data_IF_361776530609
#
_entry.id   IF_361776530609
#
_cell.length_a   1.000
_cell.length_b   1.000
_cell.length_c   1.000
_cell.angle_alpha   90.00
_cell.angle_beta   90.00
_cell.angle_gamma   90.00
#
_symmetry.space_group_name_H-M   'P 1'
#
loop_
_entity.id
_entity.type
_entity.pdbx_description
1 polymer ?
#
# COMPACT_ATOMS: atom_id res chain seq x y z
N UNK A 1 14.79 16.28 -7.01
CA UNK A 1 13.61 15.35 -5.97
C UNK A 1 14.12 14.41 -5.08
N UNK A 2 14.89 14.24 -4.65
CA UNK A 2 15.81 13.10 -3.72
C UNK A 2 14.60 11.93 -3.68
N UNK A 3 14.12 10.59 -4.44
CA UNK A 3 13.97 9.55 -3.78
C UNK A 3 14.40 8.84 -2.14
N UNK A 4 13.82 9.58 -1.41
CA UNK A 4 14.10 9.25 -0.16
C UNK A 4 13.68 8.06 0.13
N UNK A 5 14.40 6.91 0.19
CA UNK A 5 14.69 5.49 0.21
C UNK A 5 13.75 5.24 1.31
N UNK A 6 14.30 6.02 2.49
CA UNK A 6 13.52 5.96 3.66
C UNK A 6 11.93 5.68 3.59
N UNK A 7 11.21 6.69 3.11
CA UNK A 7 9.64 6.66 2.64
C UNK A 7 9.26 5.54 2.15
N UNK A 8 10.01 4.66 0.97
CA UNK A 8 9.23 3.75 0.38
C UNK A 8 9.59 2.56 1.36
N UNK A 9 10.89 2.80 2.22
CA UNK A 9 10.61 1.66 3.46
C UNK A 9 9.59 1.61 4.46
N UNK A 10 9.22 3.20 5.06
CA UNK A 10 8.13 2.92 5.53
C UNK A 10 6.82 3.02 5.11
N UNK A 11 6.47 3.35 3.83
CA UNK A 11 5.40 2.95 2.88
C UNK A 11 5.44 1.39 3.34
N UNK A 12 6.36 0.55 2.70
CA UNK A 12 6.53 -1.40 2.64
C UNK A 12 6.10 -1.58 3.86
N UNK A 13 6.96 -1.10 4.36
CA UNK A 13 6.63 -1.94 6.21
C UNK A 13 5.21 -1.38 6.63
N UNK A 14 4.83 -0.57 6.50
CA UNK A 14 3.35 -0.30 6.74
C UNK A 14 2.25 -1.05 6.05
N UNK A 15 2.48 -1.36 4.61
CA UNK A 15 1.55 -2.13 3.88
C UNK A 15 1.78 -3.35 4.38
N UNK A 16 3.28 -4.06 4.24
CA UNK A 16 3.30 -5.30 4.77
C UNK A 16 2.85 -5.77 5.85
N UNK A 17 3.27 -4.87 7.04
CA UNK A 17 2.55 -5.68 8.34
C UNK A 17 0.99 -5.11 8.33
N UNK A 18 0.34 -4.55 8.15
CA UNK A 18 -1.10 -4.53 7.98
C UNK A 18 -2.15 -5.64 6.88
N UNK A 19 -1.21 -6.21 5.96
CA UNK A 19 -1.59 -7.27 5.12
C UNK A 19 -1.19 -8.25 5.75
N UNK A 20 -0.34 -8.57 6.29
CA UNK A 20 0.11 -10.17 7.07
C UNK A 20 -0.71 -9.44 8.81
N UNK A 21 -1.53 -8.98 9.37
CA UNK A 21 -2.41 -9.29 9.96
C UNK A 21 -3.73 -9.59 9.66
N UNK A 22 -3.68 -9.67 8.54
CA UNK A 22 -5.15 -10.19 7.67
C UNK A 22 -4.49 -11.81 7.32
N UNK A 23 -3.75 -12.07 7.21
CA UNK A 23 -3.24 -13.33 7.12
C UNK A 23 -3.06 -13.94 5.61
N UNK A 24 -4.17 -14.85 4.92
CA UNK A 24 -3.80 -15.72 3.95
C UNK A 24 -3.72 -14.61 2.80
N UNK A 25 -4.59 -13.51 2.93
CA UNK A 25 -5.02 -12.38 2.05
C UNK A 25 -3.57 -12.07 1.22
N UNK A 26 -2.88 -11.57 2.47
CA UNK A 26 -1.71 -11.25 2.34
C UNK A 26 -0.49 -12.31 0.51
N UNK A 27 -0.82 -13.27 0.24
CA UNK A 27 -0.34 -13.95 -0.49
C UNK A 27 -1.09 -14.00 -1.71
N UNK A 28 -2.19 -13.71 -1.56
CA UNK A 28 -3.21 -12.89 -2.61
C UNK A 28 -3.18 -12.10 -2.97
N UNK A 29 -2.74 -10.77 -2.34
CA UNK A 29 -2.15 -9.28 -2.85
C UNK A 29 -1.26 -9.77 -3.71
N UNK A 30 -0.38 -10.02 -2.84
CA UNK A 30 1.22 -10.24 -3.85
C UNK A 30 1.19 -11.18 -5.38
N UNK A 31 0.26 -12.14 -5.54
CA UNK A 31 0.40 -13.13 -6.14
C UNK A 31 -0.59 -12.36 -7.31
N UNK A 32 -1.74 -11.46 -7.12
CA UNK A 32 -3.20 -10.94 -7.87
C UNK A 32 -1.77 -9.33 -8.43
N UNK A 33 -1.22 -8.84 -7.41
CA UNK A 33 -0.18 -7.54 -8.13
C UNK A 33 0.75 -7.67 -9.06
N UNK A 34 1.81 -9.19 -9.09
CA UNK A 34 2.32 -9.72 -9.69
C UNK A 34 2.15 -10.29 -10.92
N UNK A 35 1.04 -10.70 -10.80
CA UNK A 35 0.13 -11.48 -11.89
C UNK A 35 -0.78 -10.32 -13.05
N UNK A 36 -0.87 -9.18 -12.38
CA UNK A 36 -2.02 -8.20 -13.46
C UNK A 36 -0.86 -7.20 -14.01
N UNK A 37 0.19 -6.74 -12.77
CA UNK A 37 1.11 -5.48 -13.07
C UNK A 37 2.50 -6.12 -13.38
N UNK A 38 3.29 -6.94 -12.65
CA UNK A 38 4.26 -7.64 -12.97
C UNK A 38 5.03 -6.66 -12.34
N UNK A 39 4.82 -6.19 -10.91
CA UNK A 39 5.20 -5.71 -9.99
C UNK A 39 5.26 -6.23 -8.64
N UNK A 40 5.85 -5.32 -7.77
CA UNK A 40 6.00 -5.60 -6.24
C UNK A 40 5.39 -4.62 -5.15
N UNK A 41 5.11 -4.92 -4.19
CA UNK A 41 4.80 -3.69 -3.43
C UNK A 41 5.71 -2.58 -3.14
N UNK A 42 6.90 -2.61 -2.94
CA UNK A 42 7.53 -1.76 -3.19
C UNK A 42 7.89 -1.24 -4.05
N UNK A 43 7.45 -1.24 -5.58
CA UNK A 43 6.74 -0.54 -6.87
C UNK A 43 5.63 -0.38 -6.29
N UNK A 44 4.96 0.03 -5.78
CA UNK A 44 3.19 0.59 -5.36
C UNK A 44 3.51 1.76 -4.83
N UNK A 45 4.78 1.79 -3.83
CA UNK A 45 5.21 3.12 -3.67
C UNK A 45 4.94 4.30 -5.09
N UNK A 46 4.92 4.26 -5.90
CA UNK A 46 5.17 4.77 -6.68
C UNK A 46 3.78 4.68 -7.71
N UNK A 47 3.31 3.61 -7.75
CA UNK A 47 2.25 3.21 -8.40
C UNK A 47 0.97 2.97 -7.60
N UNK A 48 0.41 3.43 -6.41
CA UNK A 48 -0.39 3.01 -5.41
C UNK A 48 -1.55 2.54 -6.13
N UNK A 49 -2.20 3.11 -6.71
CA UNK A 49 -3.01 2.61 -8.07
C UNK A 49 -3.38 1.43 -8.56
N UNK A 50 -2.34 0.65 -8.65
CA UNK A 50 -1.73 -0.58 -8.95
C UNK A 50 -2.10 -1.41 -6.98
N UNK A 51 -1.66 -0.93 -6.26
CA UNK A 51 -1.96 -1.58 -4.91
C UNK A 51 -3.68 -1.43 -4.56
N UNK A 52 -3.89 -0.39 -5.23
CA UNK A 52 -5.84 0.08 -4.47
C UNK A 52 -6.39 -1.04 -5.54
N UNK A 53 -6.23 -1.14 -6.49
CA UNK A 53 -7.10 -2.63 -7.31
C UNK A 53 -7.25 -3.25 -6.95
N UNK A 54 -5.72 -4.01 -6.47
CA UNK A 54 -5.82 -5.14 -5.98
C UNK A 54 -6.41 -5.33 -4.50
N UNK A 55 -6.53 -4.18 -3.44
CA UNK A 55 -6.93 -4.24 -2.76
C UNK A 55 -8.53 -4.65 -2.91
N UNK A 56 -9.06 -4.00 -3.54
CA UNK A 56 -10.39 -3.83 -4.00
C UNK A 56 -10.76 -5.14 -4.36
N UNK A 57 -9.88 -5.77 -5.40
CA UNK A 57 -9.99 -7.46 -5.84
C UNK A 57 -10.14 -8.39 -4.50
N UNK A 58 -9.03 -7.69 -3.80
CA UNK A 58 -9.24 -9.25 -2.76
C UNK A 58 -9.94 -9.15 -1.80
N UNK A 59 -10.44 -7.49 -0.91
CA UNK A 59 -11.05 -7.50 0.35
C UNK A 59 -12.90 -6.96 -0.35
N UNK A 60 -12.72 -6.83 -1.34
CA UNK A 60 -14.22 -5.72 -1.63
C UNK A 60 -14.53 -4.55 -0.76
N UNK A 61 -15.88 -4.89 -0.29
CA UNK A 61 -16.29 -4.13 0.79
C UNK A 61 -15.43 -4.03 2.01
N UNK A 62 -14.36 -4.97 2.50
CA UNK A 62 -13.35 -4.29 3.46
C UNK A 62 -12.18 -3.84 2.98
N UNK A 63 -11.77 -3.30 2.11
CA UNK A 63 -10.84 -2.42 1.54
C UNK A 63 -10.24 -1.00 2.30
N UNK A 64 -11.77 -0.84 2.24
CA UNK A 64 -11.81 1.16 3.39
C UNK A 64 -11.00 0.62 4.07
N UNK A 65 -11.64 -0.43 4.97
CA UNK A 65 -10.62 -0.74 6.28
C UNK A 65 -8.88 -1.08 6.70
N UNK A 66 -9.01 -1.29 5.08
CA UNK A 66 -7.34 -2.06 5.10
C UNK A 66 -6.62 -0.54 4.89
N UNK A 67 -7.41 0.33 4.00
CA UNK A 67 -6.81 1.85 3.66
C UNK A 67 -6.51 2.93 4.69
N UNK A 68 -7.82 2.50 5.87
CA UNK A 68 -7.72 3.07 6.82
C UNK A 68 -6.59 2.79 7.82
N UNK A 69 -6.48 1.64 8.12
CA UNK A 69 -4.98 1.16 9.21
C UNK A 69 -3.41 1.20 8.21
N UNK A 70 -3.87 1.09 6.80
CA UNK A 70 -2.19 1.86 6.35
C UNK A 70 -2.38 3.05 6.49
N UNK A 71 -3.33 4.02 6.24
CA UNK A 71 -3.10 5.23 6.37
C UNK A 71 -2.73 5.42 8.00
N UNK A 72 -3.21 4.50 9.40
CA UNK A 72 -2.86 4.61 10.85
C UNK A 72 -1.47 4.34 10.76
N UNK A 73 -1.22 3.54 10.05
CA UNK A 73 0.37 3.03 10.16
C UNK A 73 1.27 4.71 9.87
N UNK A 74 0.73 5.08 8.75
CA UNK A 74 1.72 6.46 8.18
C UNK A 74 1.17 7.34 8.79
N UNK A 75 0.62 7.58 9.63
CA UNK A 75 -0.07 9.23 10.34
C UNK A 75 0.99 9.94 10.69
N UNK A 76 2.14 9.49 11.37
CA UNK A 76 2.66 10.44 11.96
C UNK A 76 4.31 10.65 11.10
N UNK A 77 3.47 10.58 9.72
CA UNK A 77 5.02 10.68 8.36
C UNK A 77 4.46 11.68 7.57
N UNK A 78 2.94 12.34 7.51
CA UNK A 78 2.36 12.77 6.56
C UNK A 78 2.61 14.10 6.52
N UNK A 79 3.92 14.85 7.14
CA UNK A 79 5.04 15.95 6.57
C UNK A 79 5.78 15.61 5.58
N UNK A 80 5.87 14.39 5.31
CA UNK A 80 6.35 14.00 4.13
C UNK A 80 5.84 13.80 3.14
N UNK A 81 6.03 14.20 1.86
CA UNK A 81 5.10 14.53 0.38
C UNK A 81 5.21 12.95 -0.04
N UNK A 82 6.16 12.79 -0.03
CA UNK A 82 5.88 11.28 -0.92
C UNK A 82 4.66 10.14 -0.27
N UNK A 83 4.80 10.13 1.25
CA UNK A 83 4.12 9.89 1.52
C UNK A 83 2.47 10.08 1.60
N UNK A 84 2.34 11.37 1.91
CA UNK A 84 1.36 11.60 1.80
C UNK A 84 0.65 11.97 -0.01
N UNK A 85 1.22 11.67 -0.73
CA UNK A 85 1.01 11.77 -2.46
C UNK A 85 0.29 10.19 -2.79
N UNK A 86 1.16 9.51 -1.62
CA UNK A 86 1.08 7.71 -1.66
C UNK A 86 -0.35 7.61 -1.42
N UNK A 87 -0.59 8.02 0.18
CA UNK A 87 -1.88 7.98 0.55
C UNK A 87 -3.10 8.68 0.23
N UNK A 88 -2.70 9.78 -0.73
CA UNK A 88 -3.68 10.51 -0.79
C UNK A 88 -4.36 10.04 -2.44
N UNK A 89 -3.36 8.99 -3.16
CA UNK A 89 -3.73 8.08 -4.71
C UNK A 89 -4.42 7.09 -3.56
N UNK A 90 -3.90 6.39 -2.87
CA UNK A 90 -4.33 4.79 -2.12
C UNK A 90 -5.79 5.11 -1.88
N UNK A 91 -6.30 6.52 -1.64
CA UNK A 91 -7.66 6.86 -0.95
C UNK A 91 -8.77 7.10 -2.25
N UNK A 92 -8.34 7.57 -3.48
CA UNK A 92 -9.00 7.79 -4.48
C UNK A 92 -9.39 6.22 -4.92
#
# INVERSE_FOLDING_TARGET
MANNISDRIAILACVEKVLLERGPEYDQVLTRLNAKYETSLIDCCERSEYLRDILDEVFGDGTCAVIEQICHCLKNFTENQTISNFLEKLKR
#
